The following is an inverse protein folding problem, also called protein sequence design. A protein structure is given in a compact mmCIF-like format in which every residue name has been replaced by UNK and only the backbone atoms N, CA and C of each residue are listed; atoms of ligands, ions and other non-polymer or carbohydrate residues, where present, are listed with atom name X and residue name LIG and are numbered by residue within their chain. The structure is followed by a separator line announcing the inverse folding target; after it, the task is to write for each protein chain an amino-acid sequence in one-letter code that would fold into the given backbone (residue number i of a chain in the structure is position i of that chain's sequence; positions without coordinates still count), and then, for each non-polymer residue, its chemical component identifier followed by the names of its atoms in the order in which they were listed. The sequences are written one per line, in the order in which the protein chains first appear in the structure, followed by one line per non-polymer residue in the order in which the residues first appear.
data_IF_568795291052
#
_entry.id   IF_568795291052
#
_cell.length_a   1.000
_cell.length_b   1.000
_cell.length_c   1.000
_cell.angle_alpha   90.00
_cell.angle_beta   90.00
_cell.angle_gamma   90.00
#
_symmetry.space_group_name_H-M   'P 1'
#
loop_
_entity.id
_entity.type
_entity.pdbx_description
1 polymer ?
#
# COMPACT_ATOMS: atom_id res chain seq x y z
N UNK A 1 29.60 5.68 48.65
CA UNK A 1 30.37 5.99 47.05
C UNK A 1 29.89 4.93 45.89
N UNK A 2 29.27 4.43 45.91
CA UNK A 2 29.12 3.63 45.09
C UNK A 2 28.04 3.49 43.88
N UNK A 3 27.34 4.00 43.92
CA UNK A 3 26.41 4.86 43.10
C UNK A 3 26.40 6.15 41.81
N UNK A 4 28.07 6.78 41.69
CA UNK A 4 28.57 6.97 40.95
C UNK A 4 29.55 6.37 39.68
N UNK A 5 29.83 4.84 40.11
CA UNK A 5 30.55 4.61 39.53
C UNK A 5 29.57 3.79 38.25
N UNK A 6 28.21 3.50 38.86
CA UNK A 6 26.75 3.19 38.03
C UNK A 6 26.36 3.57 36.80
N UNK A 7 26.75 4.90 37.36
CA UNK A 7 25.72 6.49 36.16
C UNK A 7 27.25 6.18 35.14
N UNK A 8 28.06 5.97 35.76
CA UNK A 8 29.64 6.31 34.72
C UNK A 8 29.19 5.24 34.04
N UNK A 9 29.46 3.82 34.32
CA UNK A 9 29.08 2.85 33.78
C UNK A 9 27.89 3.29 32.46
N UNK A 10 26.82 2.61 33.04
CA UNK A 10 25.71 3.03 32.06
C UNK A 10 25.64 4.62 31.05
N UNK A 11 26.33 5.34 31.44
CA UNK A 11 26.81 6.53 30.61
C UNK A 11 27.45 6.16 29.34
N UNK A 12 28.70 5.56 29.42
CA UNK A 12 29.32 5.08 28.52
C UNK A 12 28.35 3.23 27.76
N UNK A 13 27.93 3.07 28.32
CA UNK A 13 26.74 1.92 27.36
C UNK A 13 25.58 2.68 26.98
N UNK A 14 25.33 4.04 27.32
CA UNK A 14 24.34 4.32 26.28
C UNK A 14 25.18 5.41 25.38
N UNK A 15 26.38 5.94 25.43
CA UNK A 15 26.90 6.09 24.50
C UNK A 15 27.73 5.71 23.23
N UNK A 16 28.08 4.08 23.84
CA UNK A 16 28.44 2.91 23.00
C UNK A 16 26.93 2.54 22.11
N UNK A 17 25.84 2.58 22.67
CA UNK A 17 24.68 2.23 21.95
C UNK A 17 24.08 3.64 21.09
N UNK A 18 24.20 4.51 21.35
CA UNK A 18 23.56 5.79 20.27
C UNK A 18 24.80 5.73 19.47
N UNK A 19 26.31 5.23 19.04
CA UNK A 19 27.35 5.17 18.59
C UNK A 19 26.93 4.01 17.83
N UNK A 20 26.22 2.91 18.34
CA UNK A 20 25.86 1.92 17.36
C UNK A 20 24.73 2.07 16.60
N UNK A 21 23.65 2.92 16.91
CA UNK A 21 22.69 3.14 16.35
C UNK A 21 22.63 4.34 15.24
N UNK A 22 23.51 4.85 15.38
CA UNK A 22 24.05 6.05 14.27
C UNK A 22 24.49 5.68 13.43
N UNK A 23 25.35 4.08 13.46
CA UNK A 23 26.00 3.25 12.53
C UNK A 23 25.09 2.46 11.92
N UNK A 24 23.80 1.98 12.27
CA UNK A 24 22.88 1.05 12.02
C UNK A 24 21.89 1.54 10.50
N UNK A 25 21.55 2.83 11.50
CA UNK A 25 20.87 4.22 10.15
C UNK A 25 21.59 4.71 9.45
N UNK A 26 23.24 4.61 9.62
CA UNK A 26 24.06 4.81 8.23
C UNK A 26 24.26 3.55 7.18
N UNK A 27 24.28 2.22 7.81
CA UNK A 27 24.35 1.05 7.31
C UNK A 27 22.83 1.08 6.08
N UNK A 28 21.56 1.54 7.20
CA UNK A 28 20.57 1.25 6.33
C UNK A 28 20.17 2.00 5.05
N UNK A 29 20.62 3.63 5.08
CA UNK A 29 20.66 4.14 4.54
C UNK A 29 21.45 3.98 3.12
N UNK A 30 22.53 3.88 3.28
CA UNK A 30 23.45 2.92 1.97
C UNK A 30 22.79 1.61 1.20
N UNK A 31 21.82 0.72 2.10
CA UNK A 31 21.75 -0.37 1.54
C UNK A 31 20.34 0.14 0.99
N UNK A 32 19.39 1.15 1.44
CA UNK A 32 18.51 1.65 0.55
C UNK A 32 18.84 1.94 -1.14
N UNK A 33 20.31 3.01 -0.59
CA UNK A 33 20.44 3.51 -1.76
C UNK A 33 20.86 3.20 -3.25
N UNK A 34 21.94 1.57 -2.32
CA UNK A 34 22.10 0.90 -3.56
C UNK A 34 21.12 -0.15 -4.09
N UNK A 35 19.84 -0.13 -2.84
CA UNK A 35 19.16 -1.20 -3.11
C UNK A 35 17.88 -0.39 -4.31
N UNK A 36 17.58 1.11 -4.62
CA UNK A 36 16.93 1.97 -5.18
C UNK A 36 17.80 2.40 -6.54
N UNK A 37 19.28 2.02 -6.78
CA UNK A 37 19.99 1.85 -7.78
C UNK A 37 20.05 0.99 -8.29
N UNK A 38 20.14 -0.14 -7.79
CA UNK A 38 19.85 -1.50 -8.63
C UNK A 38 18.62 -1.60 -8.89
N UNK A 39 17.20 -0.98 -8.08
CA UNK A 39 16.06 -1.12 -9.07
C UNK A 39 15.64 0.18 -10.00
N UNK A 40 16.33 1.03 -10.02
CA UNK A 40 16.49 1.97 -11.47
C UNK A 40 17.47 1.52 -12.64
N UNK A 41 18.52 0.40 -12.26
CA UNK A 41 19.29 -0.09 -13.18
C UNK A 41 18.72 -1.20 -13.82
N UNK A 42 17.68 -2.29 -12.85
CA UNK A 42 16.83 -3.08 -13.72
C UNK A 42 15.56 -2.70 -14.22
N UNK A 43 15.04 -1.16 -14.03
CA UNK A 43 13.73 -0.59 -14.71
C UNK A 43 14.41 -0.24 -15.74
N UNK A 44 15.80 0.37 -16.05
CA UNK A 44 16.86 1.05 -17.21
C UNK A 44 16.49 0.29 -18.28
N UNK A 45 17.54 -1.16 -17.50
CA UNK A 45 17.53 -2.47 -18.64
C UNK A 45 16.62 -2.97 -19.34
N UNK A 46 15.42 -2.57 -18.60
CA UNK A 46 14.33 -3.62 -18.72
C UNK A 46 13.41 -2.77 -19.53
N UNK A 47 13.41 -0.82 -20.02
CA UNK A 47 13.15 -0.60 -20.87
C UNK A 47 14.18 -0.58 -22.33
N UNK A 48 15.46 -0.40 -21.81
CA UNK A 48 16.12 -0.67 -23.07
C UNK A 48 15.90 -1.63 -23.91
N UNK A 49 15.60 -3.05 -22.94
CA UNK A 49 15.58 -4.33 -23.49
C UNK A 49 14.18 -4.46 -23.95
N UNK A 50 12.36 -3.30 -24.41
CA UNK A 50 11.69 -3.35 -24.41
C UNK A 50 11.57 -2.59 -25.31
N UNK A 51 12.70 -1.88 -26.07
CA UNK A 51 12.43 -0.76 -27.25
C UNK A 51 12.33 -1.25 -28.48
N UNK A 52 12.24 -2.73 -28.51
CA UNK A 52 11.70 -3.65 -29.98
C UNK A 52 10.06 -3.63 -29.89
N UNK A 53 9.61 -2.76 -29.12
CA UNK A 53 7.96 -3.62 -29.16
C UNK A 53 7.64 -2.57 -28.77
N UNK A 54 7.01 -1.84 -30.18
CA UNK A 54 6.26 -0.60 -30.32
C UNK A 54 5.11 -0.17 -29.34
N UNK A 55 5.05 1.40 -28.54
CA UNK A 55 3.64 0.98 -27.77
C UNK A 55 2.51 0.49 -28.68
N UNK A 56 1.94 -0.44 -28.15
CA UNK A 56 0.67 -0.89 -29.13
C UNK A 56 -0.13 -0.40 -27.28
N UNK A 57 -0.85 0.46 -27.23
CA UNK A 57 -2.02 0.45 -26.20
C UNK A 57 -2.63 -0.51 -26.55
N UNK A 58 -2.84 -2.45 -26.29
CA UNK A 58 -3.88 -2.74 -26.31
C UNK A 58 -4.27 -2.80 -25.06
N UNK A 59 -5.03 -2.41 -24.71
CA UNK A 59 -6.82 -2.51 -23.56
C UNK A 59 -6.85 -4.41 -23.59
N UNK A 60 -6.31 -4.75 -22.67
CA UNK A 60 -6.99 -6.62 -22.95
C UNK A 60 -6.53 -7.07 -21.31
N UNK A 61 -7.32 -7.04 -20.97
CA UNK A 61 -7.58 -7.50 -19.10
C UNK A 61 -6.88 -9.14 -19.22
N UNK A 62 -6.11 -9.17 -18.06
CA UNK A 62 -5.91 -10.31 -17.28
C UNK A 62 -4.84 -10.30 -16.40
N UNK A 63 -4.19 -9.32 -16.02
CA UNK A 63 -2.95 -8.88 -15.20
C UNK A 63 -3.50 -7.94 -14.21
N UNK A 64 -4.37 -8.14 -13.45
CA UNK A 64 -5.16 -7.06 -12.31
C UNK A 64 -3.82 -6.32 -11.99
N UNK A 65 -3.54 -5.05 -12.24
CA UNK A 65 -2.51 -4.32 -12.20
C UNK A 65 -2.13 -4.41 -10.13
N UNK A 66 -1.13 -5.26 -10.05
CA UNK A 66 -0.72 -5.42 -8.93
C UNK A 66 -0.80 -4.07 -7.76
N UNK A 67 0.26 -3.01 -8.27
CA UNK A 67 -0.05 -2.40 -7.83
C UNK A 67 -1.58 -1.31 -7.37
N UNK A 68 -2.44 -1.40 -8.29
CA UNK A 68 -3.57 -1.35 -7.96
C UNK A 68 -4.50 -2.61 -6.80
N UNK A 69 -4.01 -3.51 -6.84
CA UNK A 69 -4.94 -4.57 -6.12
C UNK A 69 -4.00 -3.64 -4.53
N UNK A 70 -2.97 -3.62 -4.60
CA UNK A 70 -2.09 -2.83 -3.52
C UNK A 70 -3.15 -1.67 -2.23
N UNK A 71 -3.71 -0.77 -3.59
CA UNK A 71 -4.04 0.31 -3.53
C UNK A 71 -5.23 -0.06 -2.75
N UNK A 72 -6.34 -1.02 -2.97
CA UNK A 72 -7.39 -1.03 -3.21
C UNK A 72 -7.46 -1.94 -1.74
N UNK A 73 -6.59 -3.09 -1.05
CA UNK A 73 -6.41 -3.69 -0.02
C UNK A 73 -5.96 -2.38 1.28
N UNK A 74 -5.15 -1.70 0.97
CA UNK A 74 -4.63 -1.12 2.02
C UNK A 74 -5.74 0.22 2.30
N UNK A 75 -6.92 0.63 1.29
CA UNK A 75 -7.67 1.06 1.59
C UNK A 75 -9.02 0.57 2.06
N UNK A 76 -9.20 -0.92 1.88
CA UNK A 76 -10.03 -1.27 2.78
C UNK A 76 -9.93 -1.43 4.27
N UNK A 77 -8.12 -1.63 4.21
CA UNK A 77 -7.64 -2.50 5.99
C UNK A 77 -7.68 -0.78 6.64
N UNK A 78 -7.77 0.24 6.00
CA UNK A 78 -8.08 1.23 6.50
C UNK A 78 -9.58 1.87 7.35
N UNK A 79 -10.73 1.50 5.83
CA UNK A 79 -12.22 1.41 6.45
C UNK A 79 -12.38 0.62 7.50
N UNK A 80 -11.80 -0.83 8.02
CA UNK A 80 -12.32 -1.58 8.69
C UNK A 80 -11.85 -1.35 10.19
N UNK A 81 -10.46 -0.87 10.13
CA UNK A 81 -9.97 -0.37 11.13
C UNK A 81 -10.77 1.04 11.32
N UNK A 82 -11.11 1.88 10.80
CA UNK A 82 -12.10 2.95 11.05
C UNK A 82 -13.37 2.68 11.25
N UNK A 83 -13.64 1.71 10.96
CA UNK A 83 -15.18 1.20 11.27
C UNK A 83 -15.24 0.51 12.97
N UNK A 84 -13.57 -0.01 13.79
CA UNK A 84 -13.40 0.05 15.23
C UNK A 84 -13.43 1.46 15.61
N UNK A 85 -13.14 2.45 15.11
CA UNK A 85 -12.84 3.99 15.45
C UNK A 85 -11.22 3.50 15.65
N UNK A 86 -10.06 2.47 15.62
CA UNK A 86 -9.02 2.75 15.57
C UNK A 86 -8.71 1.66 17.12
N UNK A 87 -10.30 1.74 17.71
CA UNK A 87 -9.39 1.11 19.03
C UNK A 87 -9.98 -0.50 18.98
N UNK A 88 -8.82 -1.15 19.44
CA UNK A 88 -9.44 -2.59 19.71
C UNK A 88 -8.63 -3.05 18.39
N UNK A 89 -8.41 -4.08 18.06
CA UNK A 89 -8.06 -5.76 17.20
C UNK A 89 -6.97 -5.13 16.51
N UNK A 90 -6.41 -5.77 15.85
CA UNK A 90 -5.23 -5.96 15.50
C UNK A 90 -5.14 -5.60 13.77
N UNK A 91 -3.81 -4.50 13.40
CA UNK A 91 -3.89 -3.83 11.94
C UNK A 91 -3.96 -5.48 11.44
N UNK A 92 -3.01 -6.13 11.65
CA UNK A 92 -2.64 -7.57 10.67
C UNK A 92 -4.30 -8.07 10.52
N UNK A 93 -4.91 -8.00 10.78
CA UNK A 93 -6.35 -9.12 10.84
C UNK A 93 -6.91 -8.00 9.86
N UNK A 94 -7.10 -6.77 9.96
CA UNK A 94 -7.61 -5.88 8.75
C UNK A 94 -7.07 -5.87 7.76
N UNK A 95 -5.61 -6.03 7.47
CA UNK A 95 -5.48 -6.20 6.42
C UNK A 95 -5.34 -7.66 5.49
N UNK A 96 -5.36 -8.85 6.43
CA UNK A 96 -5.66 -10.22 6.55
C UNK A 96 -7.35 -10.07 5.72
N UNK A 97 -8.30 -9.58 6.57
CA UNK A 97 -9.70 -9.34 5.89
C UNK A 97 -9.54 -8.91 4.75
N UNK A 98 -9.02 -7.34 4.58
CA UNK A 98 -8.70 -6.62 3.51
C UNK A 98 -8.20 -7.72 2.50
N UNK A 99 -7.34 -8.01 2.25
CA UNK A 99 -7.11 -9.23 1.47
C UNK A 99 -7.47 -9.93 0.60
N UNK A 100 -8.15 -10.76 1.14
CA UNK A 100 -9.81 -11.65 0.98
C UNK A 100 -10.35 -11.28 0.22
N UNK A 101 -11.46 -9.75 1.07
CA UNK A 101 -12.26 -9.11 0.06
C UNK A 101 -12.13 -8.47 -1.23
N UNK A 102 -10.61 -8.26 -1.26
CA UNK A 102 -10.66 -7.39 -3.05
C UNK A 102 -9.97 -8.63 -3.67
N UNK A 103 -9.22 -9.60 -3.16
CA UNK A 103 -9.15 -10.69 -4.67
C UNK A 103 -10.28 -11.44 -4.63
N UNK A 104 -11.28 -11.76 -3.37
CA UNK A 104 -12.58 -12.02 -3.85
C UNK A 104 -13.02 -11.33 -5.02
N UNK A 105 -13.87 -9.89 -4.74
CA UNK A 105 -13.98 -9.08 -5.45
C UNK A 105 -13.29 -8.89 -7.27
N UNK A 106 -12.04 -9.22 -7.18
CA UNK A 106 -11.24 -9.21 -8.68
C UNK A 106 -11.55 -10.40 -9.15
N UNK A 107 -11.69 -11.69 -8.87
CA UNK A 107 -12.48 -12.81 -8.90
C UNK A 107 -13.47 -12.63 -9.79
N UNK A 108 -14.31 -11.99 -8.80
CA UNK A 108 -15.80 -11.93 -9.32
C UNK A 108 -16.00 -10.46 -10.17
N UNK A 109 -14.73 -10.05 -11.30
CA UNK A 109 -14.55 -9.31 -12.32
C UNK A 109 -15.31 -7.75 -11.63
N UNK A 110 -15.03 -7.36 -10.73
CA UNK A 110 -15.33 -5.78 -10.29
C UNK A 110 -14.04 -5.33 -10.78
N UNK A 111 -14.93 -4.01 -11.57
CA UNK A 111 -13.61 -3.27 -12.26
C UNK A 111 -13.95 -1.43 -11.74
N UNK A 112 -13.35 -0.93 -10.91
CA UNK A 112 -13.63 0.50 -9.77
C UNK A 112 -13.78 1.42 -10.91
N UNK A 113 -13.61 1.19 -12.26
CA UNK A 113 -14.02 2.09 -13.08
C UNK A 113 -15.24 2.03 -13.89
N UNK A 114 -16.35 1.00 -13.33
CA UNK A 114 -17.82 1.23 -13.09
C UNK A 114 -18.38 1.81 -12.28
N UNK A 115 -18.44 3.14 -12.11
CA UNK A 115 -19.74 3.93 -11.71
C UNK A 115 -20.46 4.16 -12.32
N UNK A 116 -21.61 3.01 -11.74
CA UNK A 116 -23.26 3.01 -12.67
C UNK A 116 -23.66 4.53 -11.83
N UNK A 117 -23.74 5.21 -13.19
CA UNK A 117 -24.83 6.34 -13.63
C UNK A 117 -26.12 6.42 -12.54
N UNK A 118 -26.09 5.90 -11.22
CA UNK A 118 -27.55 5.11 -10.98
C UNK A 118 -28.21 6.76 -10.10
N UNK A 119 -28.80 7.63 -10.78
CA UNK A 119 -29.45 9.07 -10.79
C UNK A 119 -30.65 9.06 -11.60
N UNK A 120 -30.59 7.92 -12.49
CA UNK A 120 -32.01 8.05 -13.55
C UNK A 120 -33.10 7.50 -12.79
N UNK A 121 -33.45 7.42 -11.98
CA UNK A 121 -34.63 7.55 -11.28
C UNK A 121 -35.40 8.28 -10.92
N UNK A 122 -35.94 9.08 -11.48
CA UNK A 122 -37.29 10.08 -11.39
C UNK A 122 -37.41 10.97 -12.25
N UNK A 123 -38.49 10.80 -12.85
CA UNK A 123 -39.76 11.00 -14.38
C UNK A 123 -39.88 9.89 -15.00
N UNK A 124 -40.30 9.11 -14.51
CA UNK A 124 -41.28 8.26 -15.55
C UNK A 124 -42.28 7.30 -14.77
N UNK A 125 -43.49 7.45 -14.61
CA UNK A 125 -44.22 7.12 -14.48
C UNK A 125 -45.48 7.95 -13.34
N UNK A 126 -45.84 9.09 -13.84
CA UNK A 126 -47.36 9.44 -13.17
C UNK A 126 -47.40 10.83 -14.07
N UNK A 127 -47.91 10.59 -15.21
CA UNK A 127 -49.00 11.79 -16.10
C UNK A 127 -50.12 11.10 -17.15
N UNK A 128 -50.24 9.79 -16.63
CA UNK A 128 -51.43 8.68 -17.67
C UNK A 128 -52.31 8.94 -15.99
N UNK A 129 -53.11 9.47 -16.32
CA UNK A 129 -54.66 9.75 -15.20
C UNK A 129 -54.83 10.97 -14.75
N UNK A 130 -55.42 12.07 -15.73
CA UNK A 130 -56.09 12.74 -15.31
C UNK A 130 -57.08 13.30 -16.81
N UNK A 131 -58.22 12.43 -17.05
CA UNK A 131 -59.42 12.64 -17.54
C UNK A 131 -59.71 13.93 -17.46
#
# INVERSE_FOLDING_TARGET
MVGKLTVKALSSEVDTLRKHLRELEANFERKLEKAMEKATEKLKTRIEGSQGSGIRIQEHGSAVDVDARRRLIAECAYLHAERRGFVGGSPEQDWLDAEMEIDQLLLQGWVKDKTPKMASQETRTQQESRA
#
